data_IF_189202464187
#
_entry.id   IF_189202464187
#
_cell.length_a   1.000
_cell.length_b   1.000
_cell.length_c   1.000
_cell.angle_alpha   90.00
_cell.angle_beta   90.00
_cell.angle_gamma   90.00
#
_symmetry.space_group_name_H-M   'P 1'
#
loop_
_entity.id
_entity.type
_entity.pdbx_description
1 polymer ?
#
# COMPACT_ATOMS: atom_id res chain seq x y z
N UNK A 1 15.65 -39.68 6.67
CA UNK A 1 15.80 -38.81 6.79
C UNK A 1 15.56 -38.65 6.15
N UNK A 2 15.20 -38.87 6.10
CA UNK A 2 15.36 -38.42 5.88
C UNK A 2 14.96 -37.38 5.19
N UNK A 3 15.02 -37.43 4.97
CA UNK A 3 14.82 -36.61 4.27
C UNK A 3 13.73 -36.15 4.09
N UNK A 4 13.35 -36.35 4.80
CA UNK A 4 13.32 -35.92 5.01
C UNK A 4 12.95 -34.68 5.55
N UNK A 5 13.99 -34.82 5.33
CA UNK A 5 14.27 -33.75 5.34
C UNK A 5 13.79 -33.19 4.35
N UNK A 6 13.05 -33.41 3.65
CA UNK A 6 12.70 -31.82 3.33
C UNK A 6 12.58 -31.24 4.49
N UNK A 7 13.59 -30.91 5.18
CA UNK A 7 13.42 -29.62 5.85
C UNK A 7 13.04 -28.48 5.44
N UNK A 8 11.78 -27.96 6.17
CA UNK A 8 10.97 -27.00 5.49
C UNK A 8 11.90 -25.58 6.00
N UNK A 9 12.53 -25.29 4.72
CA UNK A 9 12.92 -24.25 4.81
C UNK A 9 12.24 -22.52 5.18
N UNK A 10 11.34 -23.01 5.01
CA UNK A 10 10.24 -21.73 5.21
C UNK A 10 11.14 -21.03 6.88
N UNK A 11 10.93 -19.84 6.46
CA UNK A 11 10.94 -19.24 7.95
C UNK A 11 9.79 -17.97 8.38
N UNK A 12 9.70 -18.20 9.52
CA UNK A 12 8.30 -17.22 9.82
C UNK A 12 8.78 -16.08 11.04
N UNK A 13 8.84 -15.05 10.93
CA UNK A 13 9.38 -13.86 11.74
C UNK A 13 8.24 -13.13 12.14
N UNK A 14 8.07 -13.11 13.65
CA UNK A 14 7.11 -12.08 14.48
C UNK A 14 7.78 -11.24 15.49
N UNK A 15 7.29 -10.23 15.25
CA UNK A 15 7.20 -8.64 16.05
C UNK A 15 6.33 -8.47 16.58
N UNK A 16 6.32 -8.46 18.33
CA UNK A 16 5.53 -7.81 18.93
C UNK A 16 5.25 -6.36 19.25
N UNK A 17 4.48 -5.37 18.09
CA UNK A 17 4.28 -3.97 17.97
C UNK A 17 4.39 -3.57 19.16
N UNK A 18 3.52 -4.08 20.06
CA UNK A 18 3.32 -3.53 21.54
C UNK A 18 4.32 -3.58 22.69
N UNK A 19 5.19 -4.40 22.39
CA UNK A 19 6.44 -4.01 23.25
C UNK A 19 7.64 -3.95 23.09
N UNK A 20 7.93 -4.09 21.25
CA UNK A 20 9.36 -3.74 21.05
C UNK A 20 9.53 -2.31 21.01
N UNK A 21 11.07 -2.74 21.57
CA UNK A 21 11.70 -0.89 21.38
C UNK A 21 12.12 0.01 20.57
N UNK A 22 12.11 -1.08 19.55
CA UNK A 22 12.51 -0.47 18.11
C UNK A 22 11.59 0.62 17.72
N UNK A 23 10.57 1.10 18.53
CA UNK A 23 9.71 1.74 17.45
C UNK A 23 8.99 2.44 18.84
N UNK A 24 9.28 4.20 18.78
CA UNK A 24 8.56 4.83 20.03
C UNK A 24 7.09 5.03 19.75
N UNK A 25 6.42 5.78 20.76
CA UNK A 25 4.74 5.39 20.84
C UNK A 25 4.61 6.13 19.62
N UNK A 26 4.80 6.96 18.89
CA UNK A 26 4.33 7.79 17.75
C UNK A 26 4.39 6.92 16.68
N UNK A 27 5.50 5.86 16.45
CA UNK A 27 5.85 5.12 15.42
C UNK A 27 4.75 3.70 15.81
N UNK A 28 4.39 3.16 17.01
CA UNK A 28 4.04 1.87 17.50
C UNK A 28 2.59 2.55 17.16
N UNK A 29 1.79 3.42 17.63
CA UNK A 29 0.42 4.15 17.06
C UNK A 29 0.33 3.80 16.02
N UNK A 30 1.22 4.55 14.72
CA UNK A 30 1.20 4.60 13.47
C UNK A 30 1.22 3.11 12.80
N UNK A 31 2.10 2.19 13.43
CA UNK A 31 2.45 0.87 13.01
C UNK A 31 0.68 -0.10 13.23
N UNK A 32 0.40 0.06 14.59
CA UNK A 32 -1.14 -0.91 14.96
C UNK A 32 -2.31 -0.72 14.46
N UNK A 33 -2.22 0.85 13.54
CA UNK A 33 -3.13 1.60 13.24
C UNK A 33 -3.19 0.91 11.17
N UNK A 34 -2.29 1.34 10.69
CA UNK A 34 -1.70 1.16 9.65
C UNK A 34 -2.01 -0.71 9.18
N UNK A 35 -1.58 -1.08 10.20
CA UNK A 35 -1.63 -2.89 9.80
C UNK A 35 -3.01 -3.50 10.42
N UNK A 36 -2.98 -3.00 11.55
CA UNK A 36 -4.97 -3.44 12.28
C UNK A 36 -5.35 -4.92 11.99
N UNK A 37 -6.07 -5.27 11.07
CA UNK A 37 -6.27 -6.40 10.32
C UNK A 37 -5.17 -7.09 10.32
N UNK A 38 -4.13 -6.92 9.55
CA UNK A 38 -3.12 -7.82 9.28
C UNK A 38 -2.23 -8.55 10.40
N UNK A 39 -2.28 -8.05 11.76
CA UNK A 39 -2.31 -8.21 13.11
C UNK A 39 -2.60 -9.46 13.69
N UNK A 40 -2.08 -10.25 14.57
CA UNK A 40 -2.69 -11.13 15.56
C UNK A 40 -2.25 -10.34 17.08
N UNK A 41 -3.17 -9.98 17.29
CA UNK A 41 -3.16 -8.69 18.56
C UNK A 41 -2.51 -7.54 17.84
N UNK A 42 -1.24 -7.56 18.45
CA UNK A 42 -0.11 -6.25 17.91
C UNK A 42 1.03 -7.17 17.53
N UNK A 43 0.77 -8.49 17.41
CA UNK A 43 1.64 -9.25 16.74
C UNK A 43 1.82 -9.00 14.98
N UNK A 44 2.65 -8.74 14.26
CA UNK A 44 3.36 -8.97 13.20
C UNK A 44 3.92 -10.10 12.46
N UNK A 45 3.33 -10.90 11.78
CA UNK A 45 4.30 -12.12 11.07
C UNK A 45 4.15 -12.44 9.60
N UNK A 46 5.42 -12.49 9.31
CA UNK A 46 6.18 -12.40 8.12
C UNK A 46 6.23 -13.97 7.59
N UNK A 47 6.55 -14.35 6.72
CA UNK A 47 6.66 -16.11 6.42
C UNK A 47 7.55 -15.58 4.68
N UNK A 48 9.14 -16.75 4.75
CA UNK A 48 9.80 -16.89 3.50
C UNK A 48 9.88 -17.86 3.58
N UNK A 49 9.11 -18.25 1.96
CA UNK A 49 9.60 -19.66 1.99
C UNK A 49 10.38 -20.36 0.32
N UNK A 50 10.43 -18.92 -0.16
CA UNK A 50 10.97 -19.13 -1.75
C UNK A 50 11.85 -19.73 -2.13
N UNK A 51 13.25 -19.62 -1.14
CA UNK A 51 14.68 -20.41 -1.14
C UNK A 51 14.43 -21.29 -0.73
N UNK A 52 15.63 -22.42 -1.25
CA UNK A 52 15.90 -23.27 -1.12
C UNK A 52 16.54 -23.43 0.64
N UNK A 53 17.65 -22.62 0.71
CA UNK A 53 18.18 -22.14 1.92
C UNK A 53 17.45 -21.60 2.78
N UNK A 54 17.56 -21.81 4.37
CA UNK A 54 17.19 -21.43 5.61
C UNK A 54 17.48 -20.40 5.57
N UNK A 55 18.34 -20.10 5.61
CA UNK A 55 19.38 -18.69 5.65
C UNK A 55 19.36 -17.40 4.56
N UNK A 56 18.97 -18.14 3.20
CA UNK A 56 18.10 -16.97 2.26
C UNK A 56 16.79 -16.77 2.74
N UNK A 57 16.12 -17.53 3.30
CA UNK A 57 14.45 -17.20 3.80
C UNK A 57 14.72 -16.51 5.01
N UNK A 58 15.70 -16.55 5.68
CA UNK A 58 15.55 -15.63 7.03
C UNK A 58 16.16 -14.35 6.39
N UNK A 59 16.96 -13.90 5.62
CA UNK A 59 16.83 -12.58 4.95
C UNK A 59 16.14 -11.95 4.38
N UNK A 60 15.01 -12.97 3.46
CA UNK A 60 14.20 -12.11 2.50
C UNK A 60 12.93 -12.36 3.79
N UNK A 61 12.94 -12.89 5.08
CA UNK A 61 11.81 -12.31 6.19
C UNK A 61 12.41 -10.90 6.39
N UNK A 62 13.37 -10.99 7.16
CA UNK A 62 13.93 -9.56 7.59
C UNK A 62 13.80 -8.36 7.02
N UNK A 63 13.69 -8.62 5.65
CA UNK A 63 13.81 -7.70 4.47
C UNK A 63 12.22 -7.31 3.90
N UNK A 64 11.37 -8.13 4.65
CA UNK A 64 9.96 -8.12 4.04
C UNK A 64 9.29 -7.79 5.02
N UNK A 65 9.81 -7.86 6.39
CA UNK A 65 9.31 -7.27 7.70
C UNK A 65 10.24 -5.91 8.09
N UNK A 66 11.23 -5.21 7.76
CA UNK A 66 11.55 -4.69 7.54
C UNK A 66 10.49 -3.58 6.59
N UNK A 67 9.77 -3.87 5.05
CA UNK A 67 9.32 -3.33 4.39
C UNK A 67 7.82 -3.04 4.84
N UNK A 68 7.34 -4.26 5.46
CA UNK A 68 5.85 -4.25 5.51
C UNK A 68 5.83 -2.53 6.98
N UNK A 69 6.62 -2.75 8.17
CA UNK A 69 7.16 -1.61 9.39
C UNK A 69 7.46 -0.11 8.19
N UNK A 70 8.15 -0.18 7.51
CA UNK A 70 8.24 0.97 6.60
C UNK A 70 7.38 1.78 6.31
N UNK A 71 6.95 0.92 5.51
CA UNK A 71 5.20 1.48 4.86
C UNK A 71 4.16 1.42 5.56
N UNK A 72 3.99 0.96 6.92
CA UNK A 72 3.28 1.26 7.60
C UNK A 72 3.68 2.77 8.92
N UNK A 73 4.36 2.83 8.97
CA UNK A 73 5.69 3.54 9.56
C UNK A 73 5.09 5.39 8.82
N UNK A 74 5.04 5.24 7.42
CA UNK A 74 4.68 6.16 6.40
C UNK A 74 3.95 7.30 7.33
N UNK A 75 4.13 8.49 7.10
CA UNK A 75 3.18 9.33 7.47
C UNK A 75 1.43 9.34 6.29
N UNK A 76 0.46 9.31 6.99
CA UNK A 76 -0.83 9.24 6.20
C UNK A 76 -0.60 10.05 5.21
N UNK A 77 -0.72 10.17 3.82
CA UNK A 77 -0.89 11.25 2.71
C UNK A 77 -2.04 12.06 3.42
N UNK A 78 -2.14 13.54 3.79
CA UNK A 78 -3.11 14.27 3.80
C UNK A 78 -4.07 14.10 2.72
N UNK A 79 -5.26 13.48 2.86
CA UNK A 79 -6.25 13.52 1.52
C UNK A 79 -6.13 15.22 1.32
N UNK A 80 -5.67 15.51 0.54
CA UNK A 80 -6.14 16.79 0.34
C UNK A 80 -7.40 16.75 -0.27
N UNK A 81 -8.63 17.13 0.32
CA UNK A 81 -9.88 17.35 -0.47
C UNK A 81 -9.53 17.32 -2.41
N UNK A 82 -9.81 16.44 -3.12
CA UNK A 82 -8.93 16.80 -4.28
C UNK A 82 -9.63 17.81 -5.27
N UNK A 83 -8.51 18.73 -5.07
CA UNK A 83 -8.63 19.69 -6.29
C UNK A 83 -8.38 18.45 -7.46
N UNK A 84 -8.93 19.04 -8.52
CA UNK A 84 -9.02 18.18 -9.90
C UNK A 84 -7.23 18.28 -10.40
N UNK A 85 -6.58 17.31 -10.56
CA UNK A 85 -5.09 17.82 -11.00
C UNK A 85 -5.75 18.72 -12.57
N UNK A 86 -4.20 19.77 -12.90
CA UNK A 86 -4.70 20.48 -13.90
C UNK A 86 -5.03 19.98 -15.26
N UNK A 87 -4.54 19.07 -15.62
CA UNK A 87 -4.85 18.04 -16.66
C UNK A 87 -6.47 17.57 -16.56
N UNK A 88 -7.12 17.25 -15.58
CA UNK A 88 -8.36 16.84 -15.21
C UNK A 88 -9.27 18.55 -15.91
N UNK A 89 -8.98 19.49 -14.77
CA UNK A 89 -9.56 20.61 -15.22
C UNK A 89 -9.82 20.83 -16.90
N UNK A 90 -8.61 21.12 -17.38
CA UNK A 90 -8.62 21.08 -18.98
C UNK A 90 -9.05 20.14 -19.98
N UNK A 91 -8.81 18.89 -19.31
CA UNK A 91 -10.13 17.92 -20.02
C UNK A 91 -11.68 18.48 -19.41
N UNK A 92 -11.99 18.75 -18.28
CA UNK A 92 -13.35 19.23 -17.94
C UNK A 92 -13.65 20.35 -19.05
N UNK A 93 -12.83 21.18 -19.09
CA UNK A 93 -13.16 22.86 -19.75
C UNK A 93 -13.25 21.88 -21.55
N UNK A 94 -12.26 21.41 -21.54
CA UNK A 94 -12.21 20.78 -23.49
C UNK A 94 -13.55 20.07 -23.39
N UNK A 95 -14.38 19.43 -22.82
CA UNK A 95 -15.38 18.58 -22.78
C UNK A 95 -16.56 19.20 -23.01
N UNK A 96 -16.68 20.66 -21.87
CA UNK A 96 -17.30 21.38 -21.77
C UNK A 96 -17.71 22.46 -23.24
N UNK A 97 -16.40 22.88 -23.77
CA UNK A 97 -16.39 23.65 -24.75
C UNK A 97 -16.97 22.94 -26.08
N UNK A 98 -16.87 21.24 -26.14
CA UNK A 98 -17.21 20.22 -27.39
C UNK A 98 -18.38 20.59 -27.14
N UNK A 99 -19.42 20.51 -25.78
CA UNK A 99 -20.59 20.34 -25.91
C UNK A 99 -21.15 21.45 -25.86
N UNK A 100 -20.51 22.51 -25.89
CA UNK A 100 -21.19 24.01 -25.83
C UNK A 100 -21.16 23.98 -27.66
N UNK A 101 -20.27 23.56 -28.55
CA UNK A 101 -19.66 23.57 -29.71
C UNK A 101 -21.28 22.91 -30.68
N UNK A 102 -21.18 22.02 -29.87
CA UNK A 102 -22.76 20.90 -30.54
C UNK A 102 -23.85 21.58 -30.23
N UNK A 103 -24.26 21.96 -28.78
CA UNK A 103 -25.42 22.60 -28.67
C UNK A 103 -25.22 23.71 -29.81
N UNK A 104 -24.49 24.93 -30.23
CA UNK A 104 -24.55 25.65 -30.81
C UNK A 104 -24.34 25.53 -32.38
N UNK A 105 -24.49 24.32 -32.89
CA UNK A 105 -24.60 23.46 -34.26
C UNK A 105 -25.64 23.26 -34.22
N UNK A 106 -26.45 22.35 -33.38
CA UNK A 106 -27.92 22.33 -33.06
C UNK A 106 -28.44 23.50 -33.02
N UNK A 107 -28.39 24.31 -32.53
CA UNK A 107 -29.21 25.30 -32.41
C UNK A 107 -29.25 26.37 -34.12
N UNK A 108 -28.83 26.12 -34.86
CA UNK A 108 -28.22 26.66 -36.24
C UNK A 108 -29.63 26.17 -37.39
N UNK A 109 -29.86 25.42 -36.88
CA UNK A 109 -31.10 25.11 -38.39
C UNK A 109 -32.10 26.22 -38.50
N UNK A 110 -32.25 26.71 -37.72
CA UNK A 110 -33.35 27.83 -38.91
C UNK A 110 -32.04 28.95 -39.15
N UNK A 111 -31.51 28.59 -39.67
CA UNK A 111 -29.99 30.00 -40.46
C UNK A 111 -29.89 29.60 -41.85
N UNK A 112 -30.87 28.16 -42.10
CA UNK A 112 -30.70 27.78 -43.36
C UNK A 112 -31.82 29.03 -44.67
#
# INVERSE_FOLDING_TARGET
>A
GQGVNTADSRVQLSLDLATTTALDDVQRQRALTHLGERLNGSVLTVTAAEHRSQRHNRVAARERLAAVLRASLAPPRLRRPTKPSRAAKMRRLADKKKRSELKAGRRRPGME
#
